data_IF_692417027023
#
_entry.id   IF_692417027023
#
_cell.length_a   1.000
_cell.length_b   1.000
_cell.length_c   1.000
_cell.angle_alpha   90.00
_cell.angle_beta   90.00
_cell.angle_gamma   90.00
#
_symmetry.space_group_name_H-M   'P 1'
#
loop_
_entity.id
_entity.type
_entity.pdbx_description
1 polymer ?
#
# COMPACT_ATOMS: atom_id res chain seq x y z
N UNK A 1 -25.03 6.49 -4.41
CA UNK A 1 -24.47 6.70 -5.98
C UNK A 1 -22.66 6.82 -6.09
N UNK A 2 -21.91 7.53 -4.98
CA UNK A 2 -20.85 7.37 -4.71
C UNK A 2 -19.99 5.97 -4.59
N UNK A 3 -21.24 5.26 -3.83
CA UNK A 3 -20.76 3.79 -3.10
C UNK A 3 -20.68 3.41 -4.55
N UNK A 4 -21.87 3.06 -4.93
CA UNK A 4 -21.90 2.37 -6.60
C UNK A 4 -20.82 2.70 -7.79
N UNK A 5 -20.17 3.95 -7.41
CA UNK A 5 -19.17 4.27 -8.91
C UNK A 5 -17.88 3.36 -7.81
N UNK A 6 -17.57 4.03 -6.43
CA UNK A 6 -16.27 3.05 -5.95
C UNK A 6 -16.28 1.95 -6.14
N UNK A 7 -17.55 0.58 -5.81
CA UNK A 7 -17.78 -0.69 -5.79
C UNK A 7 -17.07 -0.75 -7.73
N UNK A 8 -17.88 -0.31 -8.33
CA UNK A 8 -17.34 -0.29 -9.46
C UNK A 8 -16.03 -0.29 -10.30
N UNK A 9 -15.09 0.54 -9.24
CA UNK A 9 -13.56 0.44 -9.44
C UNK A 9 -12.53 -0.85 -8.76
N UNK A 10 -13.78 -1.29 -8.18
CA UNK A 10 -12.71 -2.94 -8.52
C UNK A 10 -12.87 -3.94 -8.83
N UNK A 11 -11.84 -4.82 -8.92
CA UNK A 11 -11.70 -5.98 -9.65
C UNK A 11 -12.99 -7.25 -9.06
N UNK A 12 -13.66 -7.76 -9.88
CA UNK A 12 -14.08 -9.21 -9.75
C UNK A 12 -13.07 -10.38 -8.45
N UNK A 13 -13.33 -10.76 -7.76
CA UNK A 13 -13.02 -11.87 -6.71
C UNK A 13 -12.43 -12.89 -7.79
N UNK A 14 -11.25 -12.75 -8.35
CA UNK A 14 -10.32 -14.48 -8.43
C UNK A 14 -10.12 -15.39 -7.73
N UNK A 15 -10.63 -16.31 -7.76
CA UNK A 15 -10.66 -17.79 -6.68
C UNK A 15 -10.27 -18.68 -7.46
N UNK A 16 -8.96 -19.78 -6.74
CA UNK A 16 -8.65 -21.12 -6.81
C UNK A 16 -7.11 -21.48 -6.50
N UNK A 17 -6.23 -20.51 -5.29
CA UNK A 17 -5.14 -21.16 -5.20
C UNK A 17 -4.75 -20.47 -3.76
N UNK A 18 -5.75 -20.98 -2.85
CA UNK A 18 -5.09 -20.58 -1.64
C UNK A 18 -4.14 -21.52 -0.38
N UNK A 19 -4.43 -23.07 -1.02
CA UNK A 19 -3.82 -24.35 -0.72
C UNK A 19 -2.04 -24.33 -0.90
N UNK A 20 -1.55 -24.19 -2.09
CA UNK A 20 -0.17 -24.12 -3.12
C UNK A 20 0.72 -22.59 -1.76
N UNK A 21 -0.06 -21.68 -2.15
CA UNK A 21 -0.11 -20.23 -1.41
C UNK A 21 0.68 -20.50 0.13
N UNK A 22 -0.09 -21.16 0.66
CA UNK A 22 0.39 -21.39 2.34
C UNK A 22 1.62 -21.97 2.34
N UNK A 23 1.46 -23.16 1.44
CA UNK A 23 2.94 -24.38 1.79
C UNK A 23 4.20 -23.37 1.53
N UNK A 24 3.88 -22.87 0.54
CA UNK A 24 4.98 -21.67 0.16
C UNK A 24 5.76 -20.53 1.20
N UNK A 25 4.56 -20.15 1.60
CA UNK A 25 4.86 -18.82 3.04
C UNK A 25 5.15 -20.17 3.91
N UNK A 26 5.75 -21.08 4.32
CA UNK A 26 5.41 -21.94 5.00
C UNK A 26 7.09 -22.55 4.59
N UNK A 27 7.62 -22.45 3.27
CA UNK A 27 9.00 -22.97 3.28
C UNK A 27 10.42 -21.42 3.14
N UNK A 28 10.65 -21.39 4.52
CA UNK A 28 11.78 -20.20 4.81
C UNK A 28 12.95 -20.70 4.75
N UNK A 29 13.64 -19.63 4.03
CA UNK A 29 15.58 -19.56 3.69
C UNK A 29 15.69 -18.52 4.51
N UNK A 30 17.05 -18.49 4.65
CA UNK A 30 17.94 -17.59 5.46
C UNK A 30 17.64 -16.21 5.31
N UNK A 31 17.61 -15.75 4.22
CA UNK A 31 17.56 -14.34 3.41
C UNK A 31 15.98 -13.62 3.37
N UNK A 32 14.55 -14.80 3.75
CA UNK A 32 13.30 -14.05 3.73
C UNK A 32 13.48 -13.29 4.86
N UNK A 33 13.03 -12.23 4.92
CA UNK A 33 11.95 -11.12 5.64
C UNK A 33 10.45 -12.54 6.28
N UNK A 34 10.78 -12.75 7.25
CA UNK A 34 9.91 -13.45 8.07
C UNK A 34 8.45 -12.57 9.53
N UNK A 35 9.44 -11.71 9.87
CA UNK A 35 8.53 -11.32 11.10
C UNK A 35 9.24 -10.09 11.33
N UNK A 36 8.43 -9.03 11.71
CA UNK A 36 8.82 -7.83 12.06
C UNK A 36 8.89 -7.30 13.89
N UNK A 37 10.55 -7.22 14.06
CA UNK A 37 10.61 -6.83 15.15
C UNK A 37 10.80 -5.45 15.53
N UNK A 38 10.00 -5.21 16.57
CA UNK A 38 9.78 -3.05 17.21
C UNK A 38 9.59 -3.23 18.33
N UNK A 39 10.24 -2.08 18.87
CA UNK A 39 9.89 -1.66 19.83
C UNK A 39 8.96 -0.66 20.87
N UNK A 40 9.08 -0.20 21.83
CA UNK A 40 8.33 0.84 22.13
C UNK A 40 8.62 2.21 21.10
N UNK A 41 10.18 2.15 21.25
CA UNK A 41 10.74 3.49 20.88
C UNK A 41 10.05 3.75 18.99
N UNK A 42 10.06 2.49 18.15
CA UNK A 42 9.40 2.35 17.34
C UNK A 42 8.30 3.08 16.66
N UNK A 43 7.47 2.72 18.04
CA UNK A 43 6.10 2.84 17.54
C UNK A 43 5.85 4.21 18.17
N UNK A 44 6.61 5.26 19.13
CA UNK A 44 6.91 6.41 19.57
C UNK A 44 7.15 7.13 18.21
N UNK A 45 7.97 6.71 17.55
CA UNK A 45 8.55 7.28 16.43
C UNK A 45 8.02 7.72 15.18
N UNK A 46 6.64 6.12 14.78
CA UNK A 46 5.28 6.07 14.34
C UNK A 46 4.49 7.42 14.59
N UNK A 47 3.96 7.50 16.15
CA UNK A 47 3.49 8.34 16.72
C UNK A 47 3.54 9.54 16.23
N UNK A 48 4.63 9.90 16.15
CA UNK A 48 5.42 11.65 15.55
C UNK A 48 5.04 11.99 14.43
N UNK A 49 4.74 11.25 13.27
CA UNK A 49 4.68 11.27 12.33
C UNK A 49 2.89 11.52 11.70
N UNK A 50 2.18 11.35 13.10
CA UNK A 50 0.77 11.58 12.78
C UNK A 50 0.38 13.12 12.91
N UNK A 51 -0.61 13.26 11.90
CA UNK A 51 -1.41 14.62 11.81
C UNK A 51 -1.67 15.28 12.67
N UNK A 52 -1.48 15.90 13.58
CA UNK A 52 -2.78 16.22 14.50
C UNK A 52 -4.32 16.90 14.49
N UNK A 53 -4.21 17.48 13.10
CA UNK A 53 -5.86 17.61 12.92
C UNK A 53 -6.20 16.39 11.70
N UNK A 54 -5.42 14.96 11.75
CA UNK A 54 -6.01 14.40 10.98
C UNK A 54 -7.30 13.79 11.68
N UNK A 55 -8.42 13.41 10.83
CA UNK A 55 -9.68 12.54 11.07
C UNK A 55 -9.65 11.71 11.25
N UNK A 56 -9.79 10.71 12.38
CA UNK A 56 -10.20 9.71 12.74
C UNK A 56 -10.91 8.72 11.48
N UNK A 57 -9.98 7.58 12.28
CA UNK A 57 -10.42 6.60 11.33
C UNK A 57 -11.85 5.70 11.86
N UNK A 58 -12.79 4.69 11.75
CA UNK A 58 -13.54 3.81 11.79
C UNK A 58 -13.37 3.20 13.75
N UNK A 59 -12.38 3.29 14.49
CA UNK A 59 -12.25 3.36 15.47
C UNK A 59 -12.36 4.35 16.51
N UNK A 60 -12.76 5.51 15.43
CA UNK A 60 -13.11 6.90 16.30
C UNK A 60 -12.15 7.40 16.80
N UNK A 61 -10.66 7.01 16.80
CA UNK A 61 -9.66 7.41 17.86
C UNK A 61 -8.66 8.70 17.37
N UNK A 62 -8.82 9.64 17.81
CA UNK A 62 -8.17 10.92 17.09
C UNK A 62 -7.02 10.89 17.33
N UNK A 63 -6.11 11.31 15.95
CA UNK A 63 -4.23 11.53 16.25
C UNK A 63 -3.85 12.09 17.19
N UNK A 64 -4.75 13.34 17.48
CA UNK A 64 -4.18 14.14 19.31
C UNK A 64 -4.44 13.42 20.71
N UNK A 65 -5.55 12.35 20.71
CA UNK A 65 -5.42 11.44 21.65
C UNK A 65 -3.81 10.77 21.81
N UNK A 66 -3.89 9.93 20.77
CA UNK A 66 -2.59 9.22 20.47
C UNK A 66 -1.16 10.17 21.21
N UNK A 67 -0.90 11.39 20.60
CA UNK A 67 -0.19 11.99 20.27
C UNK A 67 0.13 12.72 21.85
N UNK A 68 -1.05 12.97 22.38
CA UNK A 68 -0.87 13.19 24.32
C UNK A 68 -0.87 12.53 24.89
N UNK A 69 -1.46 11.04 25.25
CA UNK A 69 -1.27 9.85 25.65
C UNK A 69 -0.43 8.95 25.34
N UNK A 70 0.72 9.38 24.89
CA UNK A 70 1.41 8.12 24.48
C UNK A 70 2.08 7.42 24.88
N UNK A 71 2.46 7.95 26.15
CA UNK A 71 3.90 7.73 27.36
C UNK A 71 3.01 5.89 28.08
N UNK A 72 1.79 6.54 28.11
CA UNK A 72 0.68 5.63 28.78
C UNK A 72 0.26 4.59 27.98
N UNK A 73 0.10 4.79 26.84
CA UNK A 73 -0.26 3.90 26.04
C UNK A 73 0.50 2.89 24.78
N UNK A 74 1.49 3.31 24.75
CA UNK A 74 2.27 2.48 23.69
C UNK A 74 2.81 1.15 24.38
N UNK A 75 2.90 0.84 25.52
CA UNK A 75 3.03 -0.61 25.98
C UNK A 75 2.21 -1.22 25.72
N UNK A 76 0.57 -0.81 26.34
CA UNK A 76 -0.28 -1.74 25.71
C UNK A 76 -0.48 -2.19 24.06
N UNK A 77 -0.25 -1.45 23.33
CA UNK A 77 -0.53 -0.70 21.66
C UNK A 77 0.75 -2.07 21.30
N UNK A 78 2.02 -1.91 21.88
CA UNK A 78 3.07 -2.55 21.51
C UNK A 78 2.69 -4.19 21.37
N UNK A 79 2.29 -4.60 22.48
CA UNK A 79 1.97 -5.94 22.97
C UNK A 79 0.86 -6.71 21.87
N UNK A 80 -0.08 -5.20 21.75
CA UNK A 80 -1.46 -5.59 20.89
C UNK A 80 -1.14 -5.88 19.56
N UNK A 81 0.31 -4.95 18.95
CA UNK A 81 0.66 -5.38 17.25
C UNK A 81 1.53 -6.45 17.64
N UNK A 82 2.41 -7.04 18.38
CA UNK A 82 3.11 -7.81 18.74
C UNK A 82 2.30 -9.50 18.33
N UNK A 83 1.18 -9.22 19.06
CA UNK A 83 0.46 -10.29 19.01
C UNK A 83 -0.44 -10.65 17.96
N UNK A 84 -0.88 -9.45 17.03
CA UNK A 84 -1.54 -9.54 15.70
C UNK A 84 -0.04 -10.18 14.70
N UNK A 85 0.81 -9.44 14.30
CA UNK A 85 1.70 -10.17 13.79
C UNK A 85 1.86 -12.08 14.02
N UNK A 86 2.13 -12.37 15.62
CA UNK A 86 2.58 -13.81 16.01
C UNK A 86 1.84 -14.73 15.58
N UNK A 87 -0.10 -14.34 15.34
CA UNK A 87 -1.03 -14.95 15.33
C UNK A 87 -1.43 -14.61 13.80
N UNK A 88 -0.80 -13.78 12.89
CA UNK A 88 -1.66 -13.15 11.11
C UNK A 88 -2.86 -13.18 11.75
N UNK A 89 -3.40 -11.97 12.79
CA UNK A 89 -4.56 -11.56 13.23
C UNK A 89 -4.90 -10.24 12.85
N UNK A 90 -5.90 -9.52 12.44
CA UNK A 90 -6.22 -8.16 12.20
C UNK A 90 -7.83 -7.81 12.81
N UNK A 91 -7.93 -7.38 13.95
CA UNK A 91 -9.65 -7.26 14.49
C UNK A 91 -10.23 -6.18 13.13
N UNK A 92 -11.57 -6.72 13.01
CA UNK A 92 -12.26 -5.92 11.79
C UNK A 92 -12.46 -4.71 12.23
N UNK A 93 -12.40 -3.88 13.03
CA UNK A 93 -12.31 -2.75 12.79
C UNK A 93 -11.00 -2.14 12.37
N UNK A 94 -9.94 -2.43 12.53
CA UNK A 94 -8.61 -2.15 11.53
C UNK A 94 -8.93 -2.50 10.07
N UNK A 95 -9.92 -3.45 9.82
CA UNK A 95 -9.90 -3.72 8.03
C UNK A 95 -10.88 -3.05 7.66
N UNK A 96 -11.55 -2.12 8.57
CA UNK A 96 -12.84 -1.32 8.00
C UNK A 96 -11.73 0.07 7.59
N UNK A 97 -12.61 0.64 6.38
CA UNK A 97 -12.14 2.41 6.17
C UNK A 97 -13.56 2.90 5.71
N UNK A 98 -13.12 4.57 6.11
CA UNK A 98 -14.45 5.20 5.85
C UNK A 98 -13.96 6.29 4.36
N UNK A 99 -14.79 5.94 3.78
CA UNK A 99 -13.93 6.95 2.48
C UNK A 99 -14.58 8.00 2.03
N UNK A 100 -13.69 9.22 2.24
CA UNK A 100 -14.14 10.79 2.35
C UNK A 100 -13.71 10.91 0.64
N UNK A 101 -14.95 11.69 -0.25
CA UNK A 101 -15.14 11.55 -1.48
C UNK A 101 -13.98 13.20 -1.52
N UNK A 102 -12.75 13.66 -1.94
CA UNK A 102 -12.25 14.60 -1.92
C UNK A 102 -12.46 15.05 -3.70
N UNK A 103 -13.17 16.15 -3.80
CA UNK A 103 -13.18 16.76 -5.12
C UNK A 103 -11.94 16.91 -6.10
N UNK A 104 -11.88 16.78 -7.25
CA UNK A 104 -10.28 16.82 -7.72
C UNK A 104 -10.01 18.14 -8.46
N UNK A 105 -10.69 19.10 -8.15
CA UNK A 105 -10.69 20.64 -8.27
C UNK A 105 -11.03 20.73 -9.71
N UNK A 106 -10.68 21.89 -10.45
CA UNK A 106 -10.75 22.55 -11.80
C UNK A 106 -12.27 23.04 -12.31
N UNK A 107 -12.30 22.59 -13.53
CA UNK A 107 -13.74 22.41 -14.15
C UNK A 107 -14.31 21.08 -14.25
N UNK A 108 -14.33 20.42 -13.34
CA UNK A 108 -14.96 19.01 -12.99
C UNK A 108 -16.29 19.48 -12.50
N UNK A 109 -17.33 18.92 -13.19
CA UNK A 109 -18.71 19.04 -12.43
C UNK A 109 -18.57 18.38 -10.83
N UNK A 110 -19.32 19.01 -10.04
CA UNK A 110 -19.68 18.48 -8.73
C UNK A 110 -20.68 17.37 -8.72
N UNK A 111 -21.54 17.22 -9.67
CA UNK A 111 -22.39 16.21 -9.60
C UNK A 111 -22.19 14.89 -10.47
N UNK A 112 -21.03 15.02 -10.64
CA UNK A 112 -20.57 13.87 -11.36
C UNK A 112 -19.26 12.43 -10.18
N UNK A 113 -20.21 11.78 -9.79
CA UNK A 113 -19.36 11.06 -8.73
C UNK A 113 -17.31 10.62 -9.43
N UNK A 114 -17.27 10.32 -10.54
CA UNK A 114 -15.89 10.46 -11.02
C UNK A 114 -14.59 11.32 -10.49
N UNK A 115 -15.61 12.58 -10.43
CA UNK A 115 -14.89 14.18 -10.36
C UNK A 115 -14.75 14.21 -9.07
N UNK A 116 -14.43 12.97 -7.93
CA UNK A 116 -13.67 12.65 -6.60
C UNK A 116 -12.67 11.72 -6.82
N UNK A 117 -11.66 12.08 -5.52
CA UNK A 117 -11.03 10.69 -5.20
C UNK A 117 -11.75 10.38 -4.07
N UNK A 118 -11.40 8.94 -3.99
CA UNK A 118 -11.62 8.27 -2.45
C UNK A 118 -10.36 8.06 -1.52
N UNK A 119 -11.07 9.21 -0.52
CA UNK A 119 -9.51 9.01 0.23
C UNK A 119 -10.10 7.88 1.64
N UNK A 120 -9.41 6.49 1.74
CA UNK A 120 -9.47 5.88 3.21
C UNK A 120 -8.99 6.61 4.21
N UNK A 121 -9.67 6.49 5.10
CA UNK A 121 -10.01 6.90 6.47
C UNK A 121 -9.70 5.49 6.90
N UNK A 122 -8.24 5.05 7.40
CA UNK A 122 -8.01 3.83 8.65
C UNK A 122 -7.85 4.25 10.00
N UNK A 123 -8.00 3.84 10.24
CA UNK A 123 -7.31 3.73 12.10
C UNK A 123 -6.07 4.28 12.16
N UNK A 124 -5.84 5.05 12.99
CA UNK A 124 -4.64 6.01 13.23
C UNK A 124 -3.57 4.86 13.85
N UNK A 125 -3.59 3.93 14.85
CA UNK A 125 -3.02 2.53 15.93
C UNK A 125 -2.43 1.81 14.33
N UNK A 126 -3.56 1.74 13.77
CA UNK A 126 -2.70 0.69 11.83
C UNK A 126 -1.96 1.47 11.58
N UNK A 127 -2.44 2.39 10.73
CA UNK A 127 -1.51 3.45 9.63
C UNK A 127 -0.10 3.64 10.84
N UNK A 128 0.59 3.29 12.27
CA UNK A 128 1.48 3.74 12.62
C UNK A 128 2.30 2.21 13.10
N UNK A 129 1.58 1.24 12.63
CA UNK A 129 1.89 -0.07 12.00
C UNK A 129 2.37 -0.57 11.11
N UNK A 130 1.44 0.23 10.34
CA UNK A 130 1.75 -0.16 8.74
C UNK A 130 3.17 0.82 8.39
N UNK A 131 3.38 2.02 8.84
CA UNK A 131 4.92 2.65 8.52
C UNK A 131 5.98 1.71 9.41
N UNK A 132 5.57 1.17 10.07
CA UNK A 132 6.86 -0.14 10.87
C UNK A 132 6.95 -1.13 10.06
N UNK A 133 5.90 -1.84 9.46
CA UNK A 133 6.11 -2.90 8.34
C UNK A 133 6.77 -2.41 7.43
N UNK A 134 6.14 -0.96 6.69
CA UNK A 134 6.93 -0.72 5.83
C UNK A 134 8.13 -0.38 5.33
N UNK A 135 8.80 0.70 6.41
CA UNK A 135 9.66 0.72 6.73
C UNK A 135 10.87 -1.01 6.89
N UNK A 136 10.88 -1.52 7.36
CA UNK A 136 11.55 -3.25 7.29
C UNK A 136 11.10 -4.04 5.92
N UNK A 137 9.76 -3.75 5.32
CA UNK A 137 9.91 -3.92 3.67
C UNK A 137 10.92 -3.58 3.12
N UNK A 138 10.68 -1.94 3.47
CA UNK A 138 11.92 -1.24 2.29
C UNK A 138 13.57 -1.66 2.29
N UNK A 139 13.39 -2.07 3.74
CA UNK A 139 14.93 -2.31 4.31
C UNK A 139 15.51 -3.43 3.49
N UNK A 140 13.97 -4.81 4.09
CA UNK A 140 14.71 -5.94 3.17
C UNK A 140 14.66 -6.01 1.65
N UNK A 141 13.65 -5.00 0.83
CA UNK A 141 13.74 -4.84 -0.96
C UNK A 141 15.28 -4.64 -1.25
N UNK A 142 15.74 -2.67 -0.28
CA UNK A 142 17.16 -2.46 -0.81
C UNK A 142 17.72 -3.26 -0.73
N UNK A 143 18.21 -3.70 0.67
CA UNK A 143 19.43 -4.64 0.84
C UNK A 143 19.69 -6.21 0.61
N UNK A 144 18.81 -6.88 -0.03
CA UNK A 144 18.61 -7.81 -1.06
C UNK A 144 18.23 -7.78 -2.48
N UNK A 145 18.33 -6.00 -3.03
CA UNK A 145 18.08 -5.36 -4.49
C UNK A 145 16.83 -5.90 -5.28
N UNK A 146 15.88 -6.26 -4.49
CA UNK A 146 14.84 -6.72 -5.14
C UNK A 146 14.03 -6.06 -5.82
N UNK A 147 14.41 -4.49 -5.53
CA UNK A 147 13.50 -3.34 -6.42
C UNK A 147 13.90 -3.72 -7.98
N UNK A 148 12.86 -3.06 -8.78
CA UNK A 148 13.17 -2.78 -9.75
C UNK A 148 13.96 -1.63 -9.95
N UNK A 149 15.09 -1.87 -10.90
CA UNK A 149 16.36 -0.68 -11.14
C UNK A 149 15.92 0.84 -11.65
N UNK A 150 14.81 0.58 -12.47
CA UNK A 150 13.90 1.48 -13.30
C UNK A 150 13.20 2.17 -12.55
N UNK A 151 12.82 1.44 -11.34
CA UNK A 151 12.09 2.27 -9.91
C UNK A 151 12.56 3.23 -9.66
N UNK A 152 11.26 4.57 -10.14
CA UNK A 152 12.08 5.59 -9.27
C UNK A 152 11.01 6.18 -8.11
N UNK A 153 9.43 5.59 -8.27
CA UNK A 153 8.56 6.53 -7.66
C UNK A 153 8.37 5.56 -5.90
N UNK A 154 8.58 6.11 -5.03
CA UNK A 154 8.57 5.80 -3.89
C UNK A 154 9.75 5.33 -3.03
N UNK A 155 10.49 5.28 -3.72
CA UNK A 155 12.21 4.56 -3.05
C UNK A 155 13.08 5.67 -2.64
N UNK A 156 13.00 5.58 -1.50
CA UNK A 156 14.03 6.65 -0.74
C UNK A 156 15.31 6.95 -1.49
N UNK A 157 15.53 8.31 -1.85
CA UNK A 157 16.99 8.75 -2.40
C UNK A 157 17.05 8.70 -3.77
N UNK A 158 15.49 8.61 -4.14
CA UNK A 158 14.94 9.01 -5.95
C UNK A 158 13.96 9.76 -5.82
N UNK A 159 13.61 10.28 -7.13
CA UNK A 159 12.67 11.43 -7.11
C UNK A 159 12.49 11.80 -8.71
N UNK A 160 11.24 12.31 -8.69
CA UNK A 160 10.86 12.62 -10.31
C UNK A 160 11.88 13.22 -11.05
N UNK A 161 12.55 13.87 -10.38
CA UNK A 161 14.05 14.38 -11.43
C UNK A 161 14.83 13.57 -11.63
N UNK A 162 15.13 12.47 -10.97
CA UNK A 162 16.71 11.71 -10.83
C UNK A 162 15.68 10.81 -12.19
N UNK A 163 14.35 10.57 -11.88
CA UNK A 163 14.32 9.39 -13.47
C UNK A 163 14.00 10.50 -15.12
N UNK A 164 13.71 11.88 -14.34
CA UNK A 164 13.86 12.55 -15.88
C UNK A 164 15.14 12.46 -16.33
N UNK A 165 16.43 12.86 -15.72
CA UNK A 165 17.58 12.60 -15.89
C UNK A 165 17.99 11.38 -16.52
N UNK A 166 17.61 10.26 -16.31
CA UNK A 166 17.92 8.75 -16.21
C UNK A 166 17.61 8.91 -17.71
N UNK A 167 16.18 9.77 -18.27
CA UNK A 167 15.67 9.47 -19.60
C UNK A 167 16.61 10.72 -20.22
N UNK A 168 16.51 11.54 -19.74
CA UNK A 168 17.54 12.32 -20.90
C UNK A 168 18.56 12.23 -20.91
N UNK A 169 19.43 11.57 -20.69
CA UNK A 169 20.32 10.92 -20.92
C UNK A 169 20.45 9.47 -22.10
N UNK A 170 19.88 8.75 -21.62
CA UNK A 170 19.03 7.67 -22.54
C UNK A 170 18.70 8.18 -24.26
N UNK A 171 17.99 9.52 -24.03
CA UNK A 171 17.25 10.42 -25.58
C UNK A 171 18.49 11.07 -25.98
N UNK A 172 19.85 11.52 -25.07
CA UNK A 172 21.12 12.08 -25.59
C UNK A 172 22.08 11.22 -26.60
N UNK A 173 22.67 9.65 -25.74
CA UNK A 173 23.42 8.80 -26.31
C UNK A 173 23.09 8.52 -27.19
N UNK A 174 21.44 7.69 -27.43
CA UNK A 174 20.61 7.71 -28.35
C UNK A 174 20.37 8.71 -29.86
N UNK A 175 20.94 9.57 -29.82
CA UNK A 175 21.03 10.78 -30.86
C UNK A 175 22.13 10.78 -31.60
N UNK A 176 22.89 10.94 -30.27
CA UNK A 176 24.71 10.67 -30.59
C UNK A 176 24.89 9.61 -31.42
N UNK A 177 24.11 8.55 -31.07
CA UNK A 177 24.06 6.93 -32.67
C UNK A 177 23.83 7.40 -33.53
N UNK A 178 22.69 7.89 -33.63
CA UNK A 178 22.05 8.64 -35.03
C UNK A 178 20.74 7.73 -34.87
N UNK A 179 20.62 7.18 -33.39
CA UNK A 179 19.23 6.00 -33.48
C UNK A 179 17.84 7.29 -33.57
N UNK A 180 16.84 6.65 -34.03
CA UNK A 180 15.57 7.40 -33.71
C UNK A 180 15.17 6.61 -32.42
N UNK A 181 14.12 7.69 -31.65
CA UNK A 181 13.44 7.28 -30.84
C UNK A 181 12.12 7.52 -30.69
N UNK A 182 11.41 6.91 -30.08
CA UNK A 182 9.99 6.81 -29.91
C UNK A 182 9.73 6.92 -28.25
N UNK A 183 8.92 7.84 -27.99
CA UNK A 183 8.35 7.82 -26.18
C UNK A 183 7.40 7.56 -26.37
N UNK A 184 6.64 5.74 -25.54
CA UNK A 184 5.35 5.43 -25.18
C UNK A 184 5.49 6.18 -23.55
N UNK A 185 4.48 7.12 -23.54
CA UNK A 185 3.71 7.24 -21.83
C UNK A 185 3.07 6.34 -21.29
N UNK A 186 2.96 5.43 -20.79
CA UNK A 186 1.51 4.80 -20.06
C UNK A 186 1.14 5.14 -18.62
N UNK A 187 -0.13 5.12 -18.58
CA UNK A 187 -0.31 5.53 -17.05
C UNK A 187 -1.50 4.37 -16.29
N UNK A 188 -1.75 3.82 -15.61
CA UNK A 188 -2.72 2.97 -14.85
C UNK A 188 -4.05 3.25 -14.78
N UNK A 189 -5.00 3.42 -15.22
CA UNK A 189 -6.28 3.65 -14.64
C UNK A 189 -6.44 2.53 -13.20
N UNK A 190 -6.90 3.37 -12.09
CA UNK A 190 -7.35 2.84 -11.05
C UNK A 190 -6.39 2.16 -10.44
N UNK A 191 -5.01 2.50 -10.53
CA UNK A 191 -3.69 1.46 -10.46
C UNK A 191 -3.84 0.81 -9.03
N UNK A 192 -4.21 1.32 -7.86
CA UNK A 192 -4.52 1.16 -6.17
C UNK A 192 -5.19 0.48 -6.12
N UNK A 193 -6.44 0.55 -7.10
CA UNK A 193 -8.23 -0.24 -7.04
C UNK A 193 -8.17 -1.76 -7.23
N UNK A 194 -7.32 -1.45 -8.31
CA UNK A 194 -7.40 -2.90 -8.99
C UNK A 194 -5.79 -4.32 -8.89
N UNK A 195 -5.27 -3.55 -7.76
CA UNK A 195 -4.57 -4.72 -7.05
C UNK A 195 -4.95 -6.29 -6.92
N UNK A 196 -4.80 -7.32 -7.70
CA UNK A 196 -5.20 -8.66 -7.35
C UNK A 196 -4.59 -9.29 -6.24
N UNK A 197 -5.45 -9.29 -5.45
CA UNK A 197 -4.59 -9.72 -3.90
C UNK A 197 -4.07 -10.84 -4.48
N UNK A 198 -4.00 -12.08 -4.92
CA UNK A 198 -3.88 -13.99 -5.11
C UNK A 198 -2.41 -13.37 -6.24
N UNK A 199 -2.37 -12.92 -7.28
CA UNK A 199 -1.19 -12.56 -7.72
C UNK A 199 0.01 -11.62 -6.59
N UNK A 200 -0.76 -10.46 -5.83
CA UNK A 200 0.38 -9.80 -5.13
C UNK A 200 0.48 -10.51 -4.42
N UNK A 201 -0.08 -11.77 -3.56
CA UNK A 201 0.71 -12.85 -2.39
C UNK A 201 1.73 -13.08 -3.20
N UNK A 202 1.51 -13.39 -4.25
CA UNK A 202 2.82 -14.78 -5.16
C UNK A 202 3.65 -13.69 -5.05
N UNK A 203 3.48 -12.75 -5.84
CA UNK A 203 4.77 -11.33 -5.83
C UNK A 203 5.23 -11.05 -4.21
N UNK A 204 4.76 -11.30 -3.41
CA UNK A 204 5.32 -10.82 -2.03
C UNK A 204 6.04 -12.26 -1.86
N UNK A 205 6.24 -13.55 -1.99
CA UNK A 205 6.58 -14.60 -1.40
C UNK A 205 7.84 -14.61 -3.06
N UNK A 206 7.86 -14.29 -3.47
CA UNK A 206 9.11 -13.55 -4.73
C UNK A 206 10.04 -13.28 -4.51
N UNK A 207 9.39 -12.20 -3.71
CA UNK A 207 10.20 -11.07 -2.99
C UNK A 207 10.76 -11.16 -1.62
N UNK A 208 10.58 -12.70 -1.15
CA UNK A 208 11.57 -13.24 0.26
C UNK A 208 10.74 -12.66 1.04
N UNK A 209 9.66 -12.65 1.31
CA UNK A 209 8.84 -12.10 2.19
C UNK A 209 7.69 -13.24 2.53
N UNK A 210 8.14 -13.79 3.80
CA UNK A 210 7.66 -15.22 4.15
C UNK A 210 6.76 -14.99 5.46
N UNK A 211 6.93 -16.18 6.09
CA UNK A 211 5.97 -16.72 7.70
C UNK A 211 5.23 -15.95 8.09
N UNK A 212 5.51 -15.31 9.25
CA UNK A 212 4.43 -14.70 10.13
C UNK A 212 4.17 -13.03 9.34
N UNK A 213 4.99 -12.55 8.43
CA UNK A 213 4.98 -11.08 8.40
C UNK A 213 4.06 -11.47 6.78
N UNK A 214 4.24 -12.71 6.01
CA UNK A 214 3.01 -12.83 4.97
C UNK A 214 2.18 -13.02 5.05
N UNK A 215 1.81 -14.40 6.26
CA UNK A 215 0.48 -14.53 6.91
C UNK A 215 -0.47 -12.80 6.88
N UNK A 216 0.33 -11.99 7.61
CA UNK A 216 -0.02 -10.78 8.63
C UNK A 216 -1.20 -9.93 7.21
N UNK A 217 0.09 -10.11 6.28
CA UNK A 217 -0.60 -8.87 4.62
C UNK A 217 -1.09 -10.01 4.09
N UNK A 218 -1.49 -10.81 3.73
CA UNK A 218 -2.43 -11.79 3.47
C UNK A 218 -4.13 -11.42 4.55
N UNK A 219 -3.68 -11.20 5.35
CA UNK A 219 -4.65 -11.10 6.42
C UNK A 219 -5.16 -9.46 6.07
N UNK A 220 -4.01 -8.64 6.36
CA UNK A 220 -4.27 -7.11 5.90
C UNK A 220 -5.06 -7.00 4.57
N UNK A 221 -4.87 -7.87 3.74
CA UNK A 221 -5.50 -7.59 2.47
C UNK A 221 -7.22 -7.95 2.37
N UNK A 222 -7.17 -9.61 3.45
CA UNK A 222 -8.50 -10.38 3.62
C UNK A 222 -9.66 -9.54 4.02
N UNK A 223 -10.86 -9.88 3.72
CA UNK A 223 -12.48 -9.34 4.23
C UNK A 223 -12.45 -7.98 4.68
N UNK A 224 -11.42 -6.96 4.03
CA UNK A 224 -11.59 -5.55 4.22
C UNK A 224 -13.27 -4.68 3.85
N UNK A 225 -13.52 -4.00 4.28
CA UNK A 225 -14.77 -3.42 4.00
C UNK A 225 -14.77 -1.59 4.35
N UNK A 226 -15.64 -0.66 3.73
CA UNK A 226 -15.69 0.27 3.57
C UNK A 226 -17.04 0.76 3.85
N UNK A 227 -17.01 2.05 4.15
CA UNK A 227 -18.60 3.18 4.02
C UNK A 227 -18.03 4.44 3.48
N UNK A 228 -18.94 4.93 3.28
CA UNK A 228 -18.66 6.21 2.47
C UNK A 228 -18.83 7.09 3.29
N UNK A 229 -18.14 8.31 3.86
CA UNK A 229 -18.48 9.53 4.35
C UNK A 229 -18.54 10.75 3.50
N UNK A 230 -19.90 10.96 2.95
CA UNK A 230 -20.00 12.40 2.45
C UNK A 230 -21.47 13.36 3.27
N UNK A 231 -20.89 14.70 3.34
CA UNK A 231 -21.59 15.21 3.85
C UNK A 231 -22.09 15.01 5.33
N UNK A 232 -21.70 14.33 6.11
CA UNK A 232 -22.25 14.06 7.40
C UNK A 232 -22.75 12.79 7.19
N UNK A 233 -23.19 11.98 6.14
CA UNK A 233 -24.34 10.83 6.00
C UNK A 233 -23.11 10.19 5.86
N UNK A 234 -23.09 8.46 6.51
CA UNK A 234 -22.24 7.68 6.18
C UNK A 234 -23.35 6.72 5.20
N UNK A 235 -23.00 5.98 4.28
CA UNK A 235 -23.56 4.79 3.80
C UNK A 235 -23.23 3.28 4.25
N UNK A 236 -24.37 2.22 3.92
CA UNK A 236 -24.13 0.93 4.08
C UNK A 236 -22.96 0.41 3.90
N UNK A 237 -22.55 -0.97 4.54
CA UNK A 237 -21.32 -1.32 4.21
C UNK A 237 -21.12 -2.18 3.16
N UNK A 238 -19.90 -2.17 2.67
CA UNK A 238 -19.65 -2.66 1.45
C UNK A 238 -17.88 -3.59 1.47
N UNK A 239 -17.52 -4.39 1.16
CA UNK A 239 -16.65 -5.32 0.81
C UNK A 239 -15.77 -4.92 -0.43
N UNK A 240 -14.18 -4.77 0.31
CA UNK A 240 -13.61 -4.24 -0.88
C UNK A 240 -12.68 -5.65 -1.47
N UNK A 241 -13.07 -5.95 -2.80
CA UNK A 241 -13.06 -6.97 -3.84
C UNK A 241 -11.47 -7.37 -4.19
N UNK A 242 -11.22 -6.03 -3.86
CA UNK A 242 -9.84 -5.85 -4.82
C UNK A 242 -8.98 -4.34 -3.95
N UNK A 243 -7.37 -4.60 -4.96
CA UNK A 243 -6.59 -3.02 -4.56
C UNK A 243 -6.14 -3.28 -2.91
N UNK A 244 -5.35 -2.16 -2.85
CA UNK A 244 -4.78 -1.75 -1.59
C UNK A 244 -5.62 -0.67 -1.08
N UNK A 245 -5.89 -0.22 -0.18
CA UNK A 245 -6.68 0.80 0.33
C UNK A 245 -5.76 2.40 -0.05
N UNK A 246 -6.45 2.49 -0.63
CA UNK A 246 -5.78 3.99 -1.44
C UNK A 246 -5.98 5.25 -0.04
N UNK A 247 -4.52 5.24 0.58
CA UNK A 247 -4.18 6.70 1.72
C UNK A 247 -3.28 5.73 2.53
N UNK A 248 -3.64 4.18 2.65
CA UNK A 248 -2.39 3.57 3.78
C UNK A 248 -1.26 3.82 3.45
N UNK A 249 -0.45 3.33 4.39
CA UNK A 249 1.28 3.30 3.95
C UNK A 249 1.85 2.20 3.44
N UNK A 250 1.03 1.14 3.78
CA UNK A 250 1.35 -0.34 3.01
C UNK A 250 1.07 -0.42 1.27
N UNK A 251 0.34 0.89 0.90
CA UNK A 251 -0.34 0.52 -0.19
C UNK A 251 0.24 0.71 -1.18
N UNK A 252 1.54 1.97 -1.34
CA UNK A 252 2.60 2.20 -1.68
C UNK A 252 3.83 1.33 -1.79
N UNK A 253 4.19 0.53 -1.21
CA UNK A 253 5.04 -1.05 -1.32
C UNK A 253 4.90 -1.90 -1.73
N UNK A 254 3.24 -2.52 -1.42
CA UNK A 254 2.89 -3.81 -2.32
C UNK A 254 2.46 -3.65 -3.58
N UNK A 255 1.76 -1.87 -4.19
CA UNK A 255 1.57 -1.69 -5.22
C UNK A 255 3.47 -1.76 -6.27
N UNK A 256 4.70 -1.43 -5.42
CA UNK A 256 6.18 -1.58 -6.25
C UNK A 256 6.44 -2.76 -6.17
N UNK A 257 5.74 -3.81 -5.46
CA UNK A 257 5.79 -5.23 -5.46
C UNK A 257 5.00 -6.14 -6.32
N UNK A 258 3.85 -5.39 -6.55
CA UNK A 258 2.88 -5.59 -7.94
C UNK A 258 3.76 -5.24 -9.11
N UNK A 259 4.09 -4.39 -9.37
CA UNK A 259 4.36 -3.62 -10.74
C UNK A 259 6.13 -3.96 -10.88
N UNK A 260 7.04 -4.64 -10.02
CA UNK A 260 7.89 -5.12 -9.91
C UNK A 260 8.88 -5.62 -11.65
N UNK A 261 7.76 -6.14 -12.10
CA UNK A 261 8.33 -7.12 -13.35
C UNK A 261 7.90 -6.17 -14.50
N UNK A 262 7.47 -5.35 -14.61
CA UNK A 262 6.61 -4.81 -15.66
C UNK A 262 7.03 -4.94 -17.14
N UNK A 263 8.74 -4.37 -16.66
CA UNK A 263 9.79 -4.41 -17.45
C UNK A 263 10.73 -5.40 -18.17
N UNK A 264 10.17 -6.78 -17.33
CA UNK A 264 10.76 -7.82 -17.61
C UNK A 264 10.90 -8.70 -19.05
N UNK A 265 9.94 -8.17 -19.57
CA UNK A 265 9.44 -9.11 -21.06
C UNK A 265 9.92 -8.34 -22.12
N UNK A 266 10.38 -6.73 -21.55
CA UNK A 266 10.41 -5.64 -22.93
C UNK A 266 12.04 -5.68 -23.55
N UNK A 267 12.08 -6.59 -24.61
CA UNK A 267 12.87 -6.79 -25.21
C UNK A 267 14.07 -5.95 -25.59
N UNK A 268 13.65 -4.51 -26.43
CA UNK A 268 14.29 -3.23 -26.55
C UNK A 268 13.77 -2.20 -26.10
N UNK A 269 14.08 -1.81 -25.19
CA UNK A 269 13.69 -0.39 -24.71
C UNK A 269 14.91 0.07 -24.19
N UNK A 270 14.89 1.66 -23.91
CA UNK A 270 15.64 2.76 -22.89
C UNK A 270 14.37 3.21 -21.66
N UNK A 271 14.69 2.45 -20.92
CA UNK A 271 13.95 2.72 -19.37
C UNK A 271 14.70 3.11 -18.34
#
# INVERSE_FOLDING_TARGET
MLVEEYKKQLSEKSCNIESELMDEIGMINEDDLIDIVFTDNDLLKAIEKLKENSGPGPDEIPALFLINTNKEIIKPLCLILRKSIDRGEIPDIYKMAHITPIHKGGNKSKFKPDSYRPVSLTSHIMKMYERIIAKNIIVHLTRNQLFNKNQHGFIPGKSTQSQLLMYYKDIYESLQEGKRIDTVFLDFARAFDKVDHEILMQKIIKHKIKGKLAIWLKEFLNERKFKVLANGTISDEEDVTSGVPQGTVLAAILFLIMISDIDEKVKESIV
#
